data_IF_692803702118
#
_entry.id   IF_692803702118
#
_cell.length_a   1.000
_cell.length_b   1.000
_cell.length_c   1.000
_cell.angle_alpha   90.00
_cell.angle_beta   90.00
_cell.angle_gamma   90.00
#
_symmetry.space_group_name_H-M   'P 1'
#
loop_
_entity.id
_entity.type
_entity.pdbx_description
1 polymer ?
#
# COMPACT_ATOMS: atom_id res chain seq x y z
N UNK A 1 3.36 -24.46 14.46
CA UNK A 1 2.62 -22.89 14.56
C UNK A 1 2.95 -22.27 13.48
N UNK A 2 2.45 -22.30 12.13
CA UNK A 2 2.65 -21.32 11.06
C UNK A 2 2.21 -19.59 11.34
N UNK A 3 3.67 -19.04 11.26
CA UNK A 3 3.52 -17.67 11.34
C UNK A 3 2.27 -17.41 9.95
N UNK A 4 1.36 -16.39 10.43
CA UNK A 4 0.01 -15.97 9.53
C UNK A 4 1.28 -14.54 8.97
N UNK A 5 1.61 -14.50 7.72
CA UNK A 5 1.75 -13.83 6.74
C UNK A 5 1.02 -12.82 5.92
N UNK A 6 0.50 -11.81 5.91
CA UNK A 6 -0.40 -11.05 5.56
C UNK A 6 0.72 -10.43 4.05
N UNK A 7 -0.13 -10.63 3.02
CA UNK A 7 0.23 -9.94 1.82
C UNK A 7 -0.41 -9.07 1.62
N UNK A 8 0.18 -7.56 1.05
CA UNK A 8 -0.74 -6.73 0.45
C UNK A 8 -0.02 -5.57 -0.65
N UNK A 9 -0.85 -5.79 -1.75
CA UNK A 9 -0.31 -4.95 -3.18
C UNK A 9 -0.25 -3.10 -2.33
N UNK A 10 0.79 -2.43 -2.75
CA UNK A 10 0.57 -1.19 -2.81
C UNK A 10 0.50 -0.33 -4.38
N UNK A 11 0.07 0.23 -5.11
CA UNK A 11 0.53 1.10 -5.74
C UNK A 11 0.28 2.58 -5.62
N UNK A 12 1.20 3.21 -6.53
CA UNK A 12 0.95 4.87 -6.45
C UNK A 12 0.24 5.20 -8.10
N UNK A 13 -0.40 6.31 -8.52
CA UNK A 13 -0.90 6.80 -9.53
C UNK A 13 -0.04 7.87 -10.17
N UNK A 14 1.24 8.06 -9.74
CA UNK A 14 2.30 8.21 -10.53
C UNK A 14 3.82 7.45 -10.19
N UNK A 15 4.07 6.17 -11.09
CA UNK A 15 5.29 6.00 -10.75
C UNK A 15 6.63 6.52 -10.79
N UNK A 16 7.10 7.69 -10.57
CA UNK A 16 8.04 8.43 -10.51
C UNK A 16 8.09 8.46 -8.41
N UNK A 17 6.94 8.28 -7.87
CA UNK A 17 6.91 7.89 -6.41
C UNK A 17 6.90 6.53 -6.26
N UNK A 18 7.12 5.58 -6.76
CA UNK A 18 7.08 4.27 -6.14
C UNK A 18 8.11 3.80 -5.71
N UNK A 19 9.31 4.34 -5.86
CA UNK A 19 10.76 4.44 -5.36
C UNK A 19 10.63 5.17 -3.85
N UNK A 20 9.87 6.11 -3.84
CA UNK A 20 10.17 6.85 -2.59
C UNK A 20 8.97 6.43 -1.90
N UNK A 21 7.76 6.09 -1.93
CA UNK A 21 6.87 4.83 -1.21
C UNK A 21 7.69 3.94 -0.59
N UNK A 22 8.60 2.83 -1.36
CA UNK A 22 9.02 1.97 -0.89
C UNK A 22 10.10 1.96 0.03
N UNK A 23 10.72 3.24 -0.19
CA UNK A 23 11.79 4.05 0.96
C UNK A 23 11.22 4.18 2.03
N UNK A 24 10.04 4.66 2.31
CA UNK A 24 9.09 5.23 3.51
C UNK A 24 8.91 4.14 4.31
N UNK A 25 7.95 2.71 3.26
CA UNK A 25 7.26 2.30 3.95
C UNK A 25 8.34 1.10 4.25
N UNK A 26 9.77 1.13 3.84
CA UNK A 26 10.81 0.05 4.43
C UNK A 26 11.26 0.68 5.64
N UNK A 27 11.14 1.90 6.05
CA UNK A 27 11.48 2.55 7.82
C UNK A 27 10.42 1.74 8.90
N UNK A 28 9.14 1.02 8.46
CA UNK A 28 8.67 0.08 9.48
C UNK A 28 8.84 -0.86 9.79
N UNK A 29 9.55 -1.19 11.34
CA UNK A 29 9.92 -2.70 11.17
C UNK A 29 8.84 -3.57 11.33
N UNK A 30 9.44 -4.94 10.91
CA UNK A 30 8.19 -5.79 10.21
C UNK A 30 7.62 -6.08 9.34
N UNK A 31 7.68 -5.27 8.07
CA UNK A 31 7.49 -5.34 6.99
C UNK A 31 8.61 -5.61 6.44
N UNK A 32 8.32 -6.90 4.83
CA UNK A 32 9.10 -6.93 4.12
C UNK A 32 8.76 -6.49 2.44
N UNK A 33 9.36 -5.27 1.95
CA UNK A 33 9.00 -5.00 0.30
C UNK A 33 9.94 -5.57 -0.11
N UNK A 34 9.11 -6.05 -1.54
CA UNK A 34 9.47 -6.26 -2.91
C UNK A 34 8.65 -5.66 -3.52
N UNK A 35 9.66 -5.49 -5.08
CA UNK A 35 8.70 -4.55 -5.90
C UNK A 35 8.57 -5.38 -7.07
N UNK A 36 7.51 -6.27 -7.30
CA UNK A 36 7.17 -7.04 -8.37
C UNK A 36 6.41 -6.18 -9.63
N UNK A 37 6.29 -6.92 -10.74
CA UNK A 37 5.94 -5.95 -11.92
C UNK A 37 4.07 -6.32 -11.30
N UNK A 38 3.35 -4.88 -11.97
CA UNK A 38 1.97 -5.16 -12.16
C UNK A 38 1.08 -5.83 -12.76
N UNK A 39 0.25 -6.39 -12.24
CA UNK A 39 -0.71 -7.24 -13.32
C UNK A 39 -1.96 -6.57 -13.73
N UNK A 40 -1.93 -6.72 -15.25
CA UNK A 40 -3.00 -5.94 -15.87
C UNK A 40 -4.21 -6.66 -15.62
N UNK A 41 -5.62 -6.07 -15.30
CA UNK A 41 -6.67 -6.20 -15.57
C UNK A 41 -7.25 -6.92 -17.30
N UNK A 42 -8.03 -6.97 -17.27
CA UNK A 42 -8.74 -7.30 -18.80
C UNK A 42 -8.89 -6.15 -19.70
N UNK A 43 -8.53 -5.86 -20.50
CA UNK A 43 -8.63 -4.97 -21.59
C UNK A 43 -7.78 -3.87 -20.80
N UNK A 44 -6.81 -4.03 -19.98
CA UNK A 44 -5.69 -2.67 -18.74
C UNK A 44 -4.56 -3.04 -19.84
N UNK A 45 -3.71 -2.38 -20.86
CA UNK A 45 -2.05 -2.13 -20.99
C UNK A 45 -1.45 -1.20 -20.46
N UNK A 46 -0.42 -1.83 -20.11
CA UNK A 46 0.88 -0.56 -19.30
C UNK A 46 0.25 -0.41 -18.47
N UNK A 47 0.59 -1.74 -17.15
CA UNK A 47 0.14 -1.74 -15.79
C UNK A 47 2.35 -1.51 -15.34
N UNK A 48 2.14 -0.28 -14.43
CA UNK A 48 3.16 0.18 -13.44
C UNK A 48 3.43 -1.42 -12.94
N UNK A 49 4.85 -1.07 -12.20
CA UNK A 49 5.42 -2.09 -11.18
C UNK A 49 4.56 -1.93 -9.54
N UNK A 50 4.06 -2.38 -8.78
CA UNK A 50 3.74 -2.15 -7.85
C UNK A 50 4.82 -3.04 -6.56
N UNK A 51 4.17 -2.12 -5.47
CA UNK A 51 5.23 -2.64 -4.26
C UNK A 51 4.32 -3.81 -3.11
N UNK A 52 4.70 -5.30 -3.41
CA UNK A 52 4.35 -6.28 -2.31
C UNK A 52 5.01 -5.97 -0.94
N UNK A 53 4.33 -6.21 0.22
CA UNK A 53 4.07 -5.82 1.67
C UNK A 53 4.07 -6.85 1.90
N UNK A 54 4.34 -7.46 2.46
CA UNK A 54 4.47 -8.74 3.87
C UNK A 54 4.84 -8.38 4.78
N UNK A 55 3.93 -9.08 6.15
CA UNK A 55 4.43 -8.70 7.26
C UNK A 55 3.99 -9.89 8.27
N UNK A 56 4.90 -10.19 9.04
CA UNK A 56 4.35 -10.99 10.03
C UNK A 56 3.64 -10.62 11.30
N UNK A 57 2.64 -10.67 11.07
CA UNK A 57 1.43 -10.07 11.34
C UNK A 57 0.66 -9.15 11.28
N UNK A 58 -0.74 -8.86 11.29
CA UNK A 58 -1.82 -7.56 11.15
C UNK A 58 -1.06 -6.56 11.67
N UNK A 59 -0.63 -6.50 12.96
CA UNK A 59 0.13 -5.02 13.34
C UNK A 59 0.69 -3.96 12.98
N UNK A 60 1.91 -4.75 11.97
CA UNK A 60 3.11 -4.06 11.21
C UNK A 60 2.51 -3.62 10.09
N UNK A 61 1.20 -4.40 9.51
CA UNK A 61 0.56 -3.16 8.22
C UNK A 61 -0.10 -2.48 8.29
N UNK A 62 -0.56 -2.42 9.83
CA UNK A 62 -1.23 -1.27 10.63
C UNK A 62 -0.60 -0.02 10.41
N UNK A 63 0.36 -0.55 11.32
CA UNK A 63 1.85 0.99 11.41
C UNK A 63 2.44 1.31 10.06
N UNK A 64 2.31 0.66 8.58
CA UNK A 64 2.99 0.52 7.99
C UNK A 64 1.74 1.73 6.74
N UNK A 65 0.23 1.51 6.83
CA UNK A 65 -0.36 2.52 6.82
C UNK A 65 -0.90 3.27 7.12
N UNK A 66 -0.68 3.55 8.35
CA UNK A 66 -0.85 4.72 9.20
C UNK A 66 0.16 5.87 8.47
N UNK A 67 1.21 5.19 7.92
CA UNK A 67 2.22 6.54 7.55
C UNK A 67 1.47 7.27 6.20
N UNK A 68 1.08 6.02 5.53
CA UNK A 68 0.09 6.67 4.33
C UNK A 68 -0.23 8.01 3.97
N UNK A 69 -1.08 8.42 5.20
CA UNK A 69 -1.64 9.84 5.05
C UNK A 69 -0.36 10.85 5.01
N UNK A 70 0.51 10.46 6.09
CA UNK A 70 1.73 11.48 5.89
C UNK A 70 2.46 11.76 4.57
N UNK A 71 2.79 10.48 3.78
CA UNK A 71 3.60 10.24 2.39
C UNK A 71 2.67 11.18 1.68
N UNK A 72 1.59 11.02 1.28
CA UNK A 72 0.17 11.68 0.61
C UNK A 72 0.82 13.47 0.41
N UNK A 73 0.18 13.88 1.99
CA UNK A 73 0.12 14.83 2.19
C UNK A 73 1.39 15.44 2.34
N UNK A 74 2.78 14.89 2.34
CA UNK A 74 3.69 15.35 2.00
C UNK A 74 4.11 15.62 0.24
N UNK A 75 3.42 15.01 -0.62
CA UNK A 75 3.65 15.37 -1.93
C UNK A 75 2.88 16.80 -2.36
N UNK A 76 3.73 17.41 -2.97
CA UNK A 76 2.95 18.49 -4.01
C UNK A 76 2.09 17.99 -4.87
N UNK A 77 2.44 17.29 -5.64
CA UNK A 77 1.22 16.58 -6.85
C UNK A 77 0.13 15.44 -5.82
N UNK A 78 -0.70 15.85 -6.24
CA UNK A 78 -2.06 14.78 -6.00
C UNK A 78 -1.65 13.39 -5.57
N UNK A 79 -0.91 12.87 -5.29
CA UNK A 79 -0.72 11.16 -5.30
C UNK A 79 -1.44 10.56 -5.05
N UNK A 80 -2.49 9.77 -5.10
CA UNK A 80 -3.18 8.66 -4.61
C UNK A 80 -2.14 7.16 -4.26
N UNK A 81 -2.57 6.54 -3.56
CA UNK A 81 -1.75 5.64 -3.04
C UNK A 81 -3.08 4.62 -3.34
N UNK A 82 -3.18 3.21 -3.73
CA UNK A 82 -3.97 2.10 -3.74
C UNK A 82 -3.39 1.00 -3.00
N UNK A 83 -3.98 0.58 -2.06
CA UNK A 83 -4.05 -0.21 -1.49
C UNK A 83 -4.75 -1.48 -1.89
N UNK A 84 -4.52 -2.83 -2.16
CA UNK A 84 -5.19 -4.04 -2.31
C UNK A 84 -4.75 -5.29 -1.61
N UNK A 85 -5.28 -5.77 -0.40
CA UNK A 85 -5.83 -6.59 0.00
C UNK A 85 -6.33 -7.39 -0.62
N UNK A 86 -6.66 -8.85 0.07
CA UNK A 86 -7.00 -10.28 -0.84
C UNK A 86 -7.94 -10.14 -0.73
N UNK A 87 -9.00 -9.59 0.15
CA UNK A 87 -10.80 -8.79 -0.27
C UNK A 87 -11.04 -7.55 -0.16
N UNK A 88 -10.02 -6.97 -0.16
CA UNK A 88 -10.75 -5.63 -0.59
C UNK A 88 -9.47 -4.69 -1.32
N UNK A 89 -9.17 -4.02 -2.11
CA UNK A 89 -9.25 -2.98 -2.92
C UNK A 89 -9.24 -1.71 -2.02
N UNK A 90 -8.39 -0.70 -2.03
CA UNK A 90 -8.41 0.75 -1.32
C UNK A 90 -7.70 2.02 -1.70
N UNK A 91 -8.44 2.84 -2.33
CA UNK A 91 -7.65 4.00 -3.09
C UNK A 91 -7.75 5.13 -2.02
N UNK A 92 -6.57 5.28 -1.69
CA UNK A 92 -5.83 6.43 -0.57
C UNK A 92 -6.22 8.09 -1.43
N UNK A 93 -6.59 9.37 -1.50
CA UNK A 93 -5.66 10.02 -1.84
C UNK A 93 -6.21 11.15 -0.62
N UNK A 94 -5.56 12.61 -0.91
CA UNK A 94 -5.51 13.96 0.21
C UNK A 94 -6.35 14.27 0.77
N UNK A 95 -7.81 13.34 -0.44
CA UNK A 95 -9.07 14.63 -0.50
C UNK A 95 -9.52 13.25 1.08
N UNK A 96 -9.49 12.21 1.07
CA UNK A 96 -10.41 10.87 1.53
C UNK A 96 -9.56 10.41 2.40
N UNK A 97 -8.14 10.37 3.13
CA UNK A 97 -7.30 10.06 3.76
C UNK A 97 -7.82 9.67 5.04
N UNK A 98 -8.60 10.41 5.63
CA UNK A 98 -9.07 10.20 7.06
C UNK A 98 -10.16 9.38 7.07
N UNK A 99 -11.41 8.86 6.09
CA UNK A 99 -12.03 8.36 5.96
C UNK A 99 -11.50 6.58 5.21
N UNK A 100 -10.85 6.93 4.63
CA UNK A 100 -10.25 5.88 3.79
C UNK A 100 -9.32 4.91 4.96
N UNK A 101 -8.67 5.57 5.72
CA UNK A 101 -7.52 4.70 7.01
C UNK A 101 -8.36 3.69 7.87
N UNK A 102 -9.72 4.08 8.01
CA UNK A 102 -10.42 2.61 8.80
C UNK A 102 -10.90 1.57 8.16
N UNK A 103 -11.09 2.12 6.61
CA UNK A 103 -10.85 0.74 5.74
C UNK A 103 -10.32 0.14 5.69
N UNK A 104 -8.76 0.67 5.79
CA UNK A 104 -7.74 -0.18 5.07
C UNK A 104 -7.10 -0.66 6.77
N UNK A 105 -7.29 -0.31 7.83
CA UNK A 105 -7.38 -1.24 8.86
C UNK A 105 -8.53 -2.14 8.70
N UNK A 106 -9.50 -2.05 9.00
CA UNK A 106 -10.16 -3.34 8.63
C UNK A 106 -10.02 -4.58 7.53
N UNK A 107 -9.61 -4.20 6.52
CA UNK A 107 -8.63 -4.71 5.40
C UNK A 107 -7.30 -5.74 5.62
N UNK A 108 -6.82 -5.00 6.10
CA UNK A 108 -6.17 -5.39 7.19
C UNK A 108 -5.83 -6.72 7.96
N UNK A 109 -6.68 -6.49 9.22
CA UNK A 109 -7.43 -7.47 9.93
C UNK A 109 -7.51 -8.37 9.77
N UNK A 110 -8.41 -8.80 8.39
CA UNK A 110 -8.76 -9.67 8.03
C UNK A 110 -8.01 -10.76 7.51
#
# INVERSE_FOLDING_TARGET
MGAAFHLVEVSVSDPGELRSLREHLRRVPGVEITQIPGTPADGELGVWDVLQVVATGSGALAVAARTLPAFIRSRRSNVSVTVKATNRTVTITVDNVDDAMPIVEKALDA
#
